data_IF_632850351738
#
_entry.id   IF_632850351738
#
_cell.length_a   1.000
_cell.length_b   1.000
_cell.length_c   1.000
_cell.angle_alpha   90.00
_cell.angle_beta   90.00
_cell.angle_gamma   90.00
#
_symmetry.space_group_name_H-M   'P 1'
#
loop_
_entity.id
_entity.type
_entity.pdbx_description
1 polymer ?
#
# COMPACT_ATOMS: atom_id res chain seq x y z
N UNK A 1 -11.17 18.40 -7.14
CA UNK A 1 -10.78 17.47 -6.28
C UNK A 1 -11.09 16.24 -5.43
N UNK A 2 -12.27 15.71 -6.02
CA UNK A 2 -12.92 13.89 -5.51
C UNK A 2 -11.22 13.50 -6.07
N UNK A 3 -10.70 13.31 -6.71
CA UNK A 3 -9.91 12.34 -7.19
C UNK A 3 -8.07 12.30 -6.45
N UNK A 4 -8.04 13.79 -6.47
CA UNK A 4 -6.73 14.13 -5.31
C UNK A 4 -6.98 13.01 -4.07
N UNK A 5 -8.29 13.91 -3.39
CA UNK A 5 -8.50 12.99 -1.93
C UNK A 5 -8.98 11.84 -1.87
N UNK A 6 -9.37 10.80 -2.70
CA UNK A 6 -8.89 9.51 -3.26
C UNK A 6 -7.90 9.06 -3.47
N UNK A 7 -6.87 9.76 -4.02
CA UNK A 7 -5.24 9.43 -4.19
C UNK A 7 -4.43 9.04 -3.04
N UNK A 8 -4.46 10.55 -2.34
CA UNK A 8 -4.11 10.94 -0.99
C UNK A 8 -4.91 9.27 0.36
N UNK A 9 -5.90 9.33 0.15
CA UNK A 9 -6.18 8.87 0.87
C UNK A 9 -6.05 7.08 0.22
N UNK A 10 -5.91 6.67 -0.81
CA UNK A 10 -5.23 5.14 -0.83
C UNK A 10 -3.68 5.30 -0.92
N UNK A 11 -3.07 6.29 -0.68
CA UNK A 11 -1.33 6.58 -0.60
C UNK A 11 -1.29 6.39 1.33
N UNK A 12 -2.03 7.24 2.10
CA UNK A 12 -2.15 7.14 3.23
C UNK A 12 -2.46 5.35 4.02
N UNK A 13 -3.52 4.58 3.33
CA UNK A 13 -4.14 3.45 3.56
C UNK A 13 -2.80 2.51 3.02
N UNK A 14 -2.36 2.80 2.23
CA UNK A 14 -1.34 1.66 1.73
C UNK A 14 0.22 1.65 2.32
N UNK A 15 0.18 3.10 3.07
CA UNK A 15 1.57 2.75 4.06
C UNK A 15 1.27 2.31 5.29
N UNK A 16 -0.30 2.52 5.83
CA UNK A 16 -0.68 1.34 6.82
C UNK A 16 -0.65 -0.20 6.45
N UNK A 17 -1.22 -0.64 5.47
CA UNK A 17 -0.89 -1.75 5.04
C UNK A 17 0.95 -2.37 5.23
N UNK A 18 1.02 -1.49 4.21
CA UNK A 18 2.69 -2.59 4.19
C UNK A 18 3.50 -2.54 5.79
N UNK A 19 2.89 -1.40 6.63
CA UNK A 19 3.77 -1.14 8.27
C UNK A 19 2.83 -2.80 9.18
N UNK A 20 1.84 -2.64 8.50
CA UNK A 20 1.02 -3.86 9.11
C UNK A 20 1.01 -5.07 8.67
N UNK A 21 1.78 -5.33 7.65
CA UNK A 21 2.02 -6.53 6.80
C UNK A 21 3.32 -7.07 7.09
N UNK A 22 4.48 -5.97 6.80
CA UNK A 22 5.89 -6.05 6.94
C UNK A 22 7.00 -5.25 8.29
N UNK A 23 5.96 -4.17 8.77
CA UNK A 23 6.69 -3.19 9.82
C UNK A 23 7.30 -4.74 11.58
N UNK A 24 6.13 -5.47 11.35
CA UNK A 24 6.45 -6.39 12.49
C UNK A 24 7.86 -7.22 12.49
N UNK A 25 8.56 -7.38 11.27
CA UNK A 25 9.50 -7.93 10.38
C UNK A 25 11.30 -7.45 11.07
N UNK A 26 10.41 -6.49 10.57
CA UNK A 26 11.44 -4.96 11.39
C UNK A 26 11.79 -5.03 12.21
N UNK A 27 10.50 -4.22 13.47
CA UNK A 27 10.61 -4.48 14.74
C UNK A 27 11.24 -5.90 15.58
N UNK A 28 11.08 -7.14 14.99
CA UNK A 28 11.33 -8.49 15.56
C UNK A 28 12.95 -8.38 15.45
N UNK A 29 14.25 -7.79 14.37
CA UNK A 29 15.15 -7.19 14.27
C UNK A 29 15.65 -6.69 15.05
N UNK A 30 14.90 -5.19 15.41
CA UNK A 30 15.25 -4.25 16.25
C UNK A 30 14.67 -4.13 17.23
N UNK A 31 13.99 -4.89 17.63
CA UNK A 31 13.48 -4.90 19.03
C UNK A 31 13.21 -5.90 19.88
N UNK A 32 14.30 -6.24 20.96
CA UNK A 32 14.51 -7.92 21.42
C UNK A 32 13.01 -8.30 22.01
N UNK A 33 12.25 -7.03 23.21
CA UNK A 33 10.79 -7.77 23.41
C UNK A 33 9.83 -7.57 22.52
N UNK A 34 9.78 -7.12 21.04
CA UNK A 34 8.80 -7.73 19.99
C UNK A 34 9.62 -9.66 19.70
N UNK A 35 10.32 -9.42 19.38
CA UNK A 35 10.98 -10.75 18.92
C UNK A 35 10.48 -12.20 20.38
N UNK A 36 9.97 -12.00 21.19
CA UNK A 36 10.01 -12.49 21.80
C UNK A 36 8.31 -12.40 22.17
N UNK A 37 7.36 -11.57 21.27
CA UNK A 37 5.84 -11.52 20.87
C UNK A 37 6.05 -13.05 20.45
N UNK A 38 4.31 -13.47 20.96
CA UNK A 38 3.85 -14.87 20.72
C UNK A 38 3.46 -14.21 19.49
N UNK A 39 3.14 -15.56 18.08
CA UNK A 39 2.58 -15.25 16.71
C UNK A 39 1.32 -14.30 16.77
N UNK A 40 0.39 -14.87 17.97
CA UNK A 40 -1.16 -14.05 18.37
C UNK A 40 -0.85 -12.81 18.59
N UNK A 41 0.19 -12.29 19.35
CA UNK A 41 0.37 -11.00 19.87
C UNK A 41 0.86 -10.27 18.69
N UNK A 42 1.65 -10.61 17.69
CA UNK A 42 2.71 -9.92 16.52
C UNK A 42 0.62 -9.65 15.29
N UNK A 43 0.11 -10.88 15.25
CA UNK A 43 -1.65 -10.71 14.47
C UNK A 43 -2.13 -9.55 15.11
N UNK A 44 -2.28 -9.27 16.44
CA UNK A 44 -3.34 -8.31 17.03
C UNK A 44 -2.60 -7.24 16.79
N UNK A 45 -1.62 -7.13 17.18
CA UNK A 45 -0.39 -5.68 16.74
C UNK A 45 -0.87 -5.21 15.11
N UNK A 46 -0.76 -6.06 14.30
CA UNK A 46 -0.85 -6.08 12.78
C UNK A 46 -2.49 -5.55 12.38
N UNK A 47 -2.98 -5.70 13.06
CA UNK A 47 -4.73 -6.16 12.96
C UNK A 47 -4.81 -4.54 13.85
N UNK A 48 -4.47 -4.33 15.19
CA UNK A 48 -4.70 -2.60 15.19
C UNK A 48 -4.49 -1.91 14.20
N UNK A 49 -3.21 -1.64 13.37
CA UNK A 49 -2.64 -1.03 12.16
C UNK A 49 -4.02 -0.85 11.10
N UNK A 50 -4.08 -2.44 11.05
CA UNK A 50 -4.98 -2.49 9.70
C UNK A 50 -5.92 -1.69 9.87
N UNK A 51 -6.97 -1.62 11.02
CA UNK A 51 -7.95 -0.64 11.18
C UNK A 51 -7.60 0.64 10.98
N UNK A 52 -6.45 1.32 10.52
CA UNK A 52 -6.00 2.42 10.41
C UNK A 52 -6.34 2.47 8.92
N UNK A 53 -5.88 1.56 8.71
CA UNK A 53 -6.00 1.35 6.91
C UNK A 53 -7.23 1.42 6.42
N UNK A 54 -8.10 0.41 6.41
CA UNK A 54 -9.72 0.70 6.70
C UNK A 54 -10.43 1.67 6.51
N UNK A 55 -9.51 2.56 7.63
CA UNK A 55 -10.44 4.34 7.89
C UNK A 55 -10.12 4.59 6.84
N UNK A 56 -9.03 4.44 5.84
CA UNK A 56 -8.74 5.51 5.00
C UNK A 56 -9.31 4.84 3.44
N UNK A 57 -9.08 3.41 3.21
CA UNK A 57 -9.46 2.41 2.17
C UNK A 57 -10.57 2.75 1.83
N UNK A 58 -11.73 2.31 3.00
CA UNK A 58 -13.11 2.43 2.67
C UNK A 58 -13.72 3.66 2.18
N UNK A 59 -13.14 4.80 2.87
CA UNK A 59 -13.62 6.53 2.34
C UNK A 59 -13.15 6.52 0.65
N UNK A 60 -11.89 6.48 0.81
CA UNK A 60 -10.83 6.61 -0.54
C UNK A 60 -12.28 5.61 -1.73
N UNK A 61 -12.13 4.97 -1.59
CA UNK A 61 -12.67 4.03 -2.45
C UNK A 61 -14.34 4.46 -2.90
N UNK A 62 -15.07 4.50 -1.12
CA UNK A 62 -16.48 5.28 -1.79
C UNK A 62 -16.21 6.76 -2.57
N UNK A 63 -15.80 7.67 -1.93
CA UNK A 63 -15.50 8.91 -3.00
C UNK A 63 -15.01 9.04 -4.21
N UNK A 64 -14.33 7.81 -4.53
CA UNK A 64 -13.34 7.71 -5.54
C UNK A 64 -14.45 6.72 -6.84
N UNK A 65 -15.45 6.16 -6.30
CA UNK A 65 -16.16 5.48 -7.20
C UNK A 65 -17.26 6.14 -8.08
N UNK A 66 -16.84 6.09 -9.53
CA UNK A 66 -18.06 6.35 -10.18
C UNK A 66 -19.53 6.18 -10.08
N UNK A 67 -19.80 5.42 -9.59
CA UNK A 67 -21.62 4.80 -9.02
C UNK A 67 -21.64 5.87 -8.26
N UNK A 68 -21.12 6.58 -7.00
CA UNK A 68 -20.94 7.25 -5.48
C UNK A 68 -20.93 8.90 -6.06
N UNK A 69 -20.82 9.16 -7.94
CA UNK A 69 -20.37 10.23 -8.28
C UNK A 69 -18.92 10.65 -8.20
N UNK A 70 -17.92 9.73 -8.20
CA UNK A 70 -16.85 9.95 -7.92
C UNK A 70 -16.02 9.46 -9.58
N UNK A 71 -14.98 10.00 -9.90
CA UNK A 71 -14.09 9.84 -11.23
C UNK A 71 -13.83 8.78 -11.78
N UNK A 72 -13.80 7.70 -10.69
CA UNK A 72 -13.12 6.56 -11.32
C UNK A 72 -13.60 5.11 -11.25
N UNK A 73 -13.40 4.42 -12.24
CA UNK A 73 -14.44 3.04 -12.18
C UNK A 73 -13.76 2.10 -10.99
N UNK A 74 -14.66 1.02 -10.96
CA UNK A 74 -13.81 0.12 -9.91
C UNK A 74 -12.88 -0.42 -10.00
N UNK A 75 -12.43 -0.77 -11.74
CA UNK A 75 -11.26 -1.15 -12.20
C UNK A 75 -9.90 -0.35 -12.20
N UNK A 76 -10.31 1.08 -12.29
CA UNK A 76 -9.58 2.20 -12.27
C UNK A 76 -9.01 2.39 -10.69
N UNK A 77 -10.14 2.30 -9.52
CA UNK A 77 -9.47 2.06 -8.40
C UNK A 77 -8.58 1.42 -8.12
N UNK A 78 -9.15 -0.13 -8.31
CA UNK A 78 -8.13 -1.28 -8.03
C UNK A 78 -6.95 -1.37 -8.33
N UNK A 79 -6.32 -1.15 -10.15
CA UNK A 79 -5.53 -0.99 -10.84
C UNK A 79 -4.16 0.47 -9.93
N UNK A 80 -5.18 1.75 -9.90
CA UNK A 80 -4.42 2.87 -9.25
C UNK A 80 -3.92 2.49 -7.27
N UNK A 81 -4.79 1.98 -6.94
CA UNK A 81 -4.40 1.38 -5.06
C UNK A 81 -3.28 0.29 -5.59
N UNK A 82 -2.99 -0.59 -6.66
CA UNK A 82 -1.84 -1.80 -6.83
C UNK A 82 -0.73 -0.80 -7.52
N UNK A 83 -0.99 -0.42 -8.13
CA UNK A 83 0.45 1.14 -8.52
C UNK A 83 0.94 1.47 -6.90
N UNK A 84 -0.10 2.59 -6.45
CA UNK A 84 0.48 2.75 -5.13
C UNK A 84 0.87 1.95 -4.12
N UNK A 85 0.37 0.83 -4.06
CA UNK A 85 1.28 -0.38 -3.35
C UNK A 85 2.46 -0.48 -3.26
N UNK A 86 2.81 -0.77 -4.44
CA UNK A 86 4.20 -1.37 -5.34
C UNK A 86 5.02 0.01 -4.92
N UNK A 87 4.09 1.08 -5.24
CA UNK A 87 5.36 2.38 -5.23
C UNK A 87 5.52 2.41 -3.37
N UNK A 88 4.97 2.50 -2.80
CA UNK A 88 5.25 2.12 -1.23
C UNK A 88 5.78 1.57 -0.29
N UNK A 89 5.34 0.15 -1.12
CA UNK A 89 6.24 -0.89 -0.83
C UNK A 89 7.75 -0.62 -1.12
N UNK A 90 8.23 -0.56 -2.61
CA UNK A 90 9.55 -0.90 -2.93
C UNK A 90 10.50 0.47 -2.22
N UNK A 91 9.34 1.84 -1.51
CA UNK A 91 10.33 3.02 -0.61
C UNK A 91 10.42 2.60 0.84
N UNK A 92 9.32 1.56 1.22
CA UNK A 92 9.33 0.83 2.67
C UNK A 92 10.70 -0.16 2.69
N UNK A 93 11.12 -1.32 1.73
CA UNK A 93 11.77 -2.21 1.21
C UNK A 93 13.38 -1.38 1.38
N UNK A 94 13.75 -0.58 0.36
CA UNK A 94 14.31 0.27 0.32
C UNK A 94 15.00 1.05 1.67
N UNK A 95 14.42 1.79 2.43
CA UNK A 95 14.60 2.92 3.76
C UNK A 95 14.58 1.81 4.66
N UNK A 96 13.47 0.83 5.17
CA UNK A 96 13.18 -0.11 6.32
C UNK A 96 14.37 -1.09 6.16
N UNK A 97 14.42 -1.88 5.11
CA UNK A 97 15.39 -2.95 5.35
C UNK A 97 16.67 -2.97 4.73
N UNK A 98 17.27 -1.37 3.89
CA UNK A 98 18.52 -1.36 3.59
C UNK A 98 19.67 -2.02 2.81
N UNK A 99 18.85 -3.17 2.56
CA UNK A 99 20.12 -4.46 1.86
C UNK A 99 19.58 -4.69 0.73
N UNK A 100 17.99 -5.07 0.39
CA UNK A 100 17.89 -5.18 -1.18
C UNK A 100 18.17 -3.89 -2.23
N UNK A 101 19.72 -4.63 -2.59
CA UNK A 101 19.99 -3.09 -3.72
C UNK A 101 18.90 -3.20 -4.71
N UNK A 102 18.36 -2.13 -5.30
CA UNK A 102 17.35 -1.86 -6.35
C UNK A 102 18.06 -2.92 -7.51
N UNK A 103 17.89 -4.00 -7.72
CA UNK A 103 18.30 -4.99 -9.08
C UNK A 103 17.16 -4.24 -10.34
N UNK A 104 17.83 -4.59 -11.73
CA UNK A 104 17.52 -3.99 -12.45
C UNK A 104 15.97 -4.19 -12.62
N UNK A 105 15.88 -5.87 -12.60
CA UNK A 105 14.57 -6.67 -12.20
C UNK A 105 13.06 -5.54 -12.04
N UNK A 106 13.23 -4.71 -10.53
CA UNK A 106 12.15 -3.65 -9.78
C UNK A 106 12.59 -2.50 -10.43
N UNK A 107 13.32 -2.27 -12.02
CA UNK A 107 12.77 -1.18 -12.73
C UNK A 107 11.62 -1.73 -13.67
N UNK A 108 12.35 -2.64 -14.64
CA UNK A 108 11.72 -3.70 -15.58
C UNK A 108 10.18 -3.52 -14.78
N UNK A 109 9.85 -3.89 -13.52
CA UNK A 109 8.46 -4.43 -12.27
C UNK A 109 7.90 -3.01 -12.44
N UNK A 110 8.57 -1.63 -12.16
CA UNK A 110 7.72 -0.75 -12.57
C UNK A 110 7.50 -0.28 -13.85
N UNK A 111 8.12 -0.26 -15.46
CA UNK A 111 8.02 0.00 -16.49
C UNK A 111 6.57 -0.96 -16.58
N UNK A 112 6.59 -2.54 -16.65
CA UNK A 112 5.59 -3.02 -16.24
C UNK A 112 4.48 -2.59 -16.01
N UNK A 113 4.53 -1.66 -14.34
CA UNK A 113 3.36 -1.20 -13.87
C UNK A 113 2.98 0.33 -14.41
N UNK A 114 3.86 0.68 -14.77
CA UNK A 114 3.05 2.29 -16.01
C UNK A 114 3.05 1.76 -16.85
N UNK A 115 2.97 0.84 -17.79
CA UNK A 115 2.23 -0.08 -18.87
C UNK A 115 0.68 -0.68 -18.83
N UNK A 116 0.57 -1.02 -17.31
CA UNK A 116 -0.65 -1.38 -16.85
C UNK A 116 -1.59 -0.44 -16.63
N UNK A 117 -0.80 0.68 -16.02
CA UNK A 117 -1.92 1.68 -15.54
C UNK A 117 -2.10 2.53 -16.74
N UNK A 118 -1.39 2.33 -17.85
CA UNK A 118 -1.28 3.35 -19.58
C UNK A 118 -2.95 2.42 -20.26
N UNK A 119 -2.70 0.77 -20.08
CA UNK A 119 -3.30 0.25 -20.42
C UNK A 119 -5.25 0.39 -20.52
N UNK A 120 -5.42 0.06 -18.52
CA UNK A 120 -6.42 0.51 -18.39
C UNK A 120 -6.60 1.67 -18.60
N UNK A 121 -5.99 2.69 -19.04
CA UNK A 121 -6.76 4.19 -18.96
C UNK A 121 -6.55 4.55 -20.24
N UNK A 122 -6.15 3.39 -21.36
CA UNK A 122 -6.02 3.58 -22.91
C UNK A 122 -7.66 2.97 -23.12
N UNK A 123 -8.24 4.12 -24.02
CA UNK A 123 -9.78 3.75 -24.41
C UNK A 123 -9.94 3.38 -25.33
#
# INVERSE_FOLDING_TARGET
MKALYTILLLIVSNVFMTFAWYGHLKMKQEYSWFAALPLIGVIAFSWSIAFFEYSCQIPANRIGYVGNGGPFSLMQLKVLQEVITLIIFTVFTTVFFKGEALHWNHIAAFVCLILAVYFVFMK
#
